data_IF_734646020191
#
_entry.id   IF_734646020191
#
_cell.length_a   1.000
_cell.length_b   1.000
_cell.length_c   1.000
_cell.angle_alpha   90.00
_cell.angle_beta   90.00
_cell.angle_gamma   90.00
#
_symmetry.space_group_name_H-M   'P 1'
#
loop_
_entity.id
_entity.type
_entity.pdbx_description
1 polymer ?
#
# COMPACT_ATOMS: atom_id res chain seq x y z
N UNK A 1 -44.82 22.64 -16.67
CA UNK A 1 -44.87 21.51 -15.89
C UNK A 1 -43.65 21.60 -14.98
N UNK A 2 -43.75 22.51 -13.95
CA UNK A 2 -42.64 22.62 -13.07
C UNK A 2 -42.76 21.94 -12.08
N UNK A 3 -42.21 21.01 -11.37
CA UNK A 3 -42.29 20.19 -10.27
C UNK A 3 -40.57 21.29 -9.14
N UNK A 4 -42.06 21.52 -8.49
CA UNK A 4 -40.60 22.49 -7.11
C UNK A 4 -40.72 21.24 -6.03
N UNK A 5 -39.58 20.87 -5.71
CA UNK A 5 -38.91 20.41 -4.58
C UNK A 5 -39.37 20.89 -3.16
N UNK A 6 -40.61 20.89 -2.64
CA UNK A 6 -40.66 21.76 -1.18
C UNK A 6 -39.58 21.41 -0.26
N UNK A 7 -38.41 21.95 0.44
CA UNK A 7 -38.10 21.67 1.72
C UNK A 7 -38.85 21.88 3.06
N UNK A 8 -39.23 20.36 3.47
CA UNK A 8 -39.92 20.28 4.77
C UNK A 8 -38.63 19.76 6.08
N UNK A 9 -38.59 20.86 6.73
CA UNK A 9 -37.86 20.88 8.16
C UNK A 9 -39.28 19.89 8.69
N UNK A 10 -38.73 19.34 9.37
CA UNK A 10 -39.52 18.88 10.63
C UNK A 10 -39.04 18.28 12.03
N UNK A 11 -40.02 19.41 12.64
CA UNK A 11 -39.03 19.69 14.13
C UNK A 11 -39.20 18.10 15.43
N UNK A 12 -37.77 18.76 16.04
CA UNK A 12 -37.89 17.77 16.95
C UNK A 12 -39.45 18.30 17.97
N UNK A 13 -39.82 16.99 18.11
CA UNK A 13 -41.02 16.70 19.61
C UNK A 13 -42.17 15.27 19.29
N UNK A 14 -41.84 14.76 19.22
CA UNK A 14 -42.24 13.32 20.02
C UNK A 14 -41.79 11.95 20.21
N UNK A 15 -42.74 11.42 21.45
CA UNK A 15 -42.45 10.09 22.45
C UNK A 15 -42.23 9.18 21.76
N UNK A 16 -41.40 8.63 22.18
CA UNK A 16 -40.95 7.45 21.42
C UNK A 16 -41.83 5.73 21.32
N UNK A 17 -42.51 5.79 20.91
CA UNK A 17 -43.50 4.88 20.68
C UNK A 17 -44.19 4.21 19.34
N UNK A 18 -44.01 4.78 18.13
CA UNK A 18 -44.59 4.52 16.55
C UNK A 18 -43.35 3.99 15.51
N UNK A 19 -42.11 3.63 16.40
CA UNK A 19 -41.33 2.84 15.04
C UNK A 19 -41.15 1.39 15.24
N UNK A 20 -42.12 0.50 16.20
CA UNK A 20 -42.08 -0.81 16.50
C UNK A 20 -43.44 -1.50 15.88
N UNK A 21 -42.57 -2.01 14.04
CA UNK A 21 -43.59 -2.89 13.79
C UNK A 21 -43.20 -3.24 12.20
N UNK A 22 -41.73 -2.90 11.73
CA UNK A 22 -41.57 -3.72 10.72
C UNK A 22 -40.06 -4.47 11.20
N UNK A 23 -39.85 -5.77 10.86
CA UNK A 23 -38.79 -6.87 11.37
C UNK A 23 -38.94 -6.97 13.09
N UNK A 24 -39.18 -8.26 13.06
CA UNK A 24 -38.66 -9.35 14.44
C UNK A 24 -37.69 -10.05 13.95
N UNK A 25 -36.48 -9.69 14.54
CA UNK A 25 -35.36 -10.98 14.03
C UNK A 25 -34.70 -10.54 15.14
N UNK A 26 -33.82 -11.85 15.91
CA UNK A 26 -33.49 -11.97 16.85
C UNK A 26 -32.68 -10.94 17.54
N UNK A 27 -32.03 -10.07 16.80
CA UNK A 27 -31.09 -8.53 17.17
C UNK A 27 -31.96 -7.89 17.87
N UNK A 28 -33.03 -7.78 17.08
CA UNK A 28 -33.87 -6.31 18.16
C UNK A 28 -34.00 -6.54 19.69
N UNK A 29 -34.33 -7.63 19.76
CA UNK A 29 -34.71 -8.76 21.46
C UNK A 29 -33.39 -8.54 22.35
N UNK A 30 -32.32 -8.54 21.85
CA UNK A 30 -30.49 -8.78 22.04
C UNK A 30 -30.75 -6.90 22.70
N UNK A 31 -30.47 -5.88 21.44
CA UNK A 31 -30.79 -4.58 21.71
C UNK A 31 -31.37 -4.17 23.48
N UNK A 32 -32.76 -4.90 23.43
CA UNK A 32 -33.98 -4.71 24.80
C UNK A 32 -33.45 -5.02 25.76
N UNK A 33 -32.54 -6.37 26.18
CA UNK A 33 -32.16 -6.72 27.50
C UNK A 33 -30.88 -6.11 27.56
N UNK A 34 -30.32 -5.55 26.98
CA UNK A 34 -28.95 -5.01 27.05
C UNK A 34 -29.40 -3.22 27.40
N UNK A 35 -30.15 -2.75 26.95
CA UNK A 35 -30.78 -1.52 27.84
C UNK A 35 -31.56 -1.27 29.31
N UNK A 36 -31.48 -2.51 30.01
CA UNK A 36 -32.32 -2.24 31.16
C UNK A 36 -31.69 -2.29 32.55
N UNK A 37 -30.21 -2.55 32.10
CA UNK A 37 -29.16 -2.95 33.43
C UNK A 37 -28.15 -1.83 33.67
N UNK A 38 -27.18 -1.18 32.92
CA UNK A 38 -26.15 0.06 33.25
C UNK A 38 -25.96 1.28 32.57
N UNK A 39 -25.60 2.37 33.26
CA UNK A 39 -26.00 3.61 32.77
C UNK A 39 -24.73 4.05 31.76
N UNK A 40 -23.61 2.86 31.59
CA UNK A 40 -22.82 3.06 30.14
C UNK A 40 -22.77 2.41 28.78
N UNK A 41 -24.30 1.64 29.05
CA UNK A 41 -24.44 1.32 28.08
C UNK A 41 -25.93 1.91 27.14
N UNK A 42 -27.10 3.12 28.11
CA UNK A 42 -27.33 3.65 27.53
C UNK A 42 -26.52 4.92 26.63
N UNK A 43 -25.51 5.01 27.40
CA UNK A 43 -23.93 5.88 26.24
C UNK A 43 -24.00 5.47 25.08
N UNK A 44 -23.71 4.00 24.86
CA UNK A 44 -23.47 3.42 23.75
C UNK A 44 -24.61 3.14 22.93
N UNK A 45 -25.74 2.61 23.11
CA UNK A 45 -27.08 3.06 22.42
C UNK A 45 -27.48 4.67 21.84
N UNK A 46 -27.14 5.16 23.00
CA UNK A 46 -27.03 6.82 22.14
C UNK A 46 -26.04 7.42 21.60
N UNK A 47 -24.97 6.76 21.12
CA UNK A 47 -24.23 6.63 20.39
C UNK A 47 -23.95 6.19 18.66
N UNK A 48 -24.34 5.00 19.09
CA UNK A 48 -25.01 4.45 17.73
C UNK A 48 -26.13 4.81 17.07
N UNK A 49 -27.19 5.89 17.77
CA UNK A 49 -28.31 6.44 16.98
C UNK A 49 -27.78 7.47 16.73
N UNK A 50 -26.46 8.18 16.98
CA UNK A 50 -25.97 9.80 16.82
C UNK A 50 -25.59 9.50 15.11
N UNK A 51 -24.27 8.53 15.78
CA UNK A 51 -23.42 7.92 14.64
C UNK A 51 -23.38 7.35 13.21
N UNK A 52 -25.10 6.62 13.23
CA UNK A 52 -25.15 5.37 11.77
C UNK A 52 -24.40 4.29 12.11
N UNK A 53 -24.09 3.88 13.31
CA UNK A 53 -23.42 2.61 13.30
C UNK A 53 -23.88 1.51 13.40
N UNK A 54 -23.71 0.30 12.40
CA UNK A 54 -24.10 -1.28 12.06
C UNK A 54 -23.31 -1.68 12.85
N UNK A 55 -24.19 -3.25 13.54
CA UNK A 55 -23.73 -3.91 13.87
C UNK A 55 -23.53 -5.51 13.20
N UNK A 56 -22.41 -5.75 12.98
CA UNK A 56 -22.14 -7.35 12.39
C UNK A 56 -21.83 -8.49 13.42
N UNK A 57 -22.63 -9.06 13.50
CA UNK A 57 -22.20 -10.21 13.72
C UNK A 57 -21.70 -11.30 12.89
N UNK A 58 -20.38 -11.87 13.78
CA UNK A 58 -19.88 -12.94 13.35
C UNK A 58 -19.98 -14.00 13.75
N UNK A 59 -20.69 -15.21 13.12
CA UNK A 59 -20.72 -16.62 13.47
C UNK A 59 -19.48 -17.54 13.51
N UNK A 60 -19.76 -18.04 15.14
CA UNK A 60 -18.77 -19.12 15.22
C UNK A 60 -18.88 -20.42 14.38
N UNK A 61 -18.18 -21.15 13.48
CA UNK A 61 -18.84 -22.34 13.08
C UNK A 61 -19.15 -23.45 14.06
N UNK A 62 -20.23 -23.75 14.61
CA UNK A 62 -20.18 -24.76 15.55
C UNK A 62 -19.54 -25.36 16.88
N UNK A 63 -19.26 -24.90 17.42
CA UNK A 63 -18.68 -25.23 19.25
C UNK A 63 -20.34 -24.74 20.06
N UNK A 64 -20.54 -25.28 21.05
CA UNK A 64 -22.01 -25.10 22.08
C UNK A 64 -21.70 -24.42 23.04
N UNK A 65 -20.14 -23.44 22.72
CA UNK A 65 -20.02 -22.53 23.79
C UNK A 65 -19.04 -20.99 23.04
N UNK A 66 -20.01 -19.91 22.74
CA UNK A 66 -19.47 -18.69 22.42
C UNK A 66 -19.09 -18.25 23.41
N UNK A 67 -17.15 -18.13 23.46
CA UNK A 67 -16.86 -17.68 24.67
C UNK A 67 -16.58 -16.06 24.11
N UNK A 68 -16.79 -15.67 22.97
CA UNK A 68 -16.24 -14.24 22.86
C UNK A 68 -16.95 -13.58 21.45
N UNK A 69 -17.73 -12.31 22.15
CA UNK A 69 -18.19 -11.59 20.78
C UNK A 69 -17.59 -10.73 20.63
N UNK A 70 -17.39 -10.26 19.85
CA UNK A 70 -16.24 -9.09 19.51
C UNK A 70 -16.66 -7.84 18.54
N UNK A 71 -17.32 -6.18 18.96
CA UNK A 71 -18.09 -5.25 18.59
C UNK A 71 -16.74 -4.34 18.28
N UNK A 72 -17.18 -4.14 17.06
CA UNK A 72 -16.31 -2.97 16.44
C UNK A 72 -16.62 -1.45 16.50
N UNK A 73 -16.27 -0.63 16.84
CA UNK A 73 -17.71 0.41 17.09
C UNK A 73 -16.64 1.41 15.93
N UNK A 74 -17.08 1.80 14.86
CA UNK A 74 -16.27 2.74 14.08
C UNK A 74 -17.01 4.23 13.79
N UNK A 75 -16.01 5.46 14.51
CA UNK A 75 -16.64 6.89 14.65
C UNK A 75 -16.26 7.37 13.73
N UNK A 76 -17.08 8.01 12.65
CA UNK A 76 -16.19 8.50 11.12
C UNK A 76 -16.47 10.10 12.16
N UNK A 77 -14.94 10.26 11.63
CA UNK A 77 -14.61 11.66 11.88
C UNK A 77 -14.23 12.63 10.99
N UNK A 78 -15.74 13.35 10.43
CA UNK A 78 -15.36 13.94 9.55
C UNK A 78 -15.41 15.77 10.17
N UNK A 79 -14.53 15.97 9.86
CA UNK A 79 -14.12 17.85 10.13
C UNK A 79 -14.13 18.25 8.90
N UNK A 80 -15.98 18.30 8.29
CA UNK A 80 -15.80 19.56 7.04
C UNK A 80 -15.84 20.73 8.04
N UNK A 81 -14.43 21.86 7.01
CA UNK A 81 -14.35 23.38 7.48
C UNK A 81 -16.09 23.69 7.04
N UNK A 82 -16.82 24.12 8.00
CA UNK A 82 -17.75 24.57 7.95
C UNK A 82 -18.22 25.44 9.18
N UNK A 83 -18.39 26.81 9.57
CA UNK A 83 -18.17 27.93 10.66
C UNK A 83 -19.41 27.71 11.91
N UNK A 84 -19.70 25.81 11.80
CA UNK A 84 -20.60 25.61 12.98
C UNK A 84 -20.27 24.67 13.98
N UNK A 85 -18.64 24.77 14.07
CA UNK A 85 -18.00 23.92 15.20
C UNK A 85 -18.79 23.99 16.53
N UNK A 86 -20.18 23.09 16.78
CA UNK A 86 -20.22 22.89 17.94
C UNK A 86 -19.04 21.82 18.52
N UNK A 87 -17.69 22.59 19.36
CA UNK A 87 -16.76 21.84 20.35
C UNK A 87 -17.68 20.84 20.75
N UNK A 88 -17.40 18.98 20.88
CA UNK A 88 -17.87 18.42 21.88
C UNK A 88 -16.52 18.29 22.64
N UNK A 89 -16.54 19.02 23.67
CA UNK A 89 -15.11 19.08 24.68
C UNK A 89 -14.69 17.38 24.88
N UNK A 90 -14.16 16.83 24.47
CA UNK A 90 -14.08 15.21 24.66
C UNK A 90 -12.96 15.01 25.95
N UNK A 91 -13.43 15.98 27.32
CA UNK A 91 -12.34 16.05 28.17
C UNK A 91 -12.76 14.77 29.43
N UNK A 92 -14.14 14.02 29.47
CA UNK A 92 -13.94 13.00 29.94
C UNK A 92 -13.39 11.54 30.27
N UNK A 93 -13.08 11.45 28.89
CA UNK A 93 -12.53 10.26 28.50
C UNK A 93 -11.24 10.05 29.21
N UNK A 94 -10.55 10.32 30.60
CA UNK A 94 -9.22 9.76 30.67
C UNK A 94 -8.50 8.28 30.17
N UNK A 95 -7.64 8.67 29.47
CA UNK A 95 -6.77 7.34 28.85
C UNK A 95 -7.28 7.14 28.01
N UNK A 96 -6.74 6.41 26.83
CA UNK A 96 -7.33 5.75 25.46
C UNK A 96 -6.44 4.59 26.26
N UNK A 97 -7.45 3.84 26.69
CA UNK A 97 -6.85 2.24 27.17
C UNK A 97 -7.87 1.12 26.57
N UNK A 98 -6.79 0.24 26.11
CA UNK A 98 -7.81 -0.77 25.77
C UNK A 98 -8.84 -1.42 27.27
N UNK A 99 -9.77 -1.11 27.32
CA UNK A 99 -11.17 -1.52 28.20
C UNK A 99 -12.31 -2.83 27.82
N UNK A 100 -11.22 -3.89 28.54
CA UNK A 100 -12.15 -5.23 28.66
C UNK A 100 -13.53 -5.80 29.48
N UNK A 101 -14.30 -5.46 29.06
CA UNK A 101 -14.99 -6.12 30.73
C UNK A 101 -15.82 -7.43 30.21
N UNK A 102 -16.06 -8.41 31.48
CA UNK A 102 -16.65 -9.62 30.79
C UNK A 102 -17.76 -9.71 31.55
N UNK A 103 -19.05 -10.21 31.06
CA UNK A 103 -20.26 -10.09 31.63
C UNK A 103 -20.69 -11.48 31.78
N UNK A 104 -21.56 -11.54 32.28
CA UNK A 104 -22.30 -13.14 32.46
C UNK A 104 -23.50 -12.99 31.76
N UNK A 105 -23.37 -13.98 30.39
CA UNK A 105 -25.10 -14.15 29.69
C UNK A 105 -25.43 -15.14 30.23
N UNK A 106 -26.68 -15.38 29.65
CA UNK A 106 -27.48 -16.62 30.31
C UNK A 106 -28.43 -16.36 28.90
N UNK A 107 -28.34 -17.40 28.09
CA UNK A 107 -29.03 -18.04 26.90
C UNK A 107 -30.28 -18.38 27.54
N UNK A 108 -31.38 -18.23 26.77
CA UNK A 108 -33.13 -19.19 26.53
C UNK A 108 -32.89 -20.49 27.13
N UNK A 109 -32.29 -20.95 27.18
CA UNK A 109 -31.93 -22.12 27.90
C UNK A 109 -31.36 -22.14 29.24
N UNK A 110 -31.27 -21.17 30.11
CA UNK A 110 -31.04 -21.25 31.48
C UNK A 110 -28.80 -21.48 31.38
N UNK A 111 -28.23 -21.26 30.62
CA UNK A 111 -27.10 -21.69 30.27
C UNK A 111 -25.96 -20.44 30.28
N UNK A 112 -25.43 -20.09 30.97
CA UNK A 112 -24.37 -18.86 31.73
C UNK A 112 -23.46 -19.42 30.51
N UNK A 113 -23.02 -18.30 30.33
CA UNK A 113 -21.50 -17.48 29.99
C UNK A 113 -20.71 -16.69 29.83
N UNK A 114 -19.78 -16.62 29.71
CA UNK A 114 -18.91 -15.52 29.65
C UNK A 114 -18.67 -14.63 28.57
N UNK A 115 -18.78 -13.30 28.43
CA UNK A 115 -18.81 -12.44 27.52
C UNK A 115 -17.70 -11.37 27.46
N UNK A 116 -17.34 -11.71 27.41
CA UNK A 116 -16.06 -10.14 26.66
C UNK A 116 -16.08 -9.56 25.98
N UNK A 117 -16.40 -8.29 25.80
CA UNK A 117 -16.33 -7.17 25.27
C UNK A 117 -15.03 -5.97 25.02
N UNK A 118 -15.12 -6.29 24.15
CA UNK A 118 -13.40 -5.23 23.28
C UNK A 118 -13.40 -4.36 23.02
N UNK A 119 -13.02 -2.91 24.20
CA UNK A 119 -13.50 -1.37 22.74
C UNK A 119 -11.87 -1.34 22.39
N UNK A 120 -12.26 -1.81 20.76
CA UNK A 120 -10.87 -0.56 20.25
C UNK A 120 -11.34 0.42 19.38
N UNK A 121 -10.26 1.47 19.38
CA UNK A 121 -10.53 2.21 18.93
C UNK A 121 -10.19 2.25 17.60
N UNK A 122 -10.57 2.39 16.26
CA UNK A 122 -9.31 2.50 15.35
C UNK A 122 -10.05 3.59 14.59
N UNK A 123 -9.08 4.35 13.97
CA UNK A 123 -9.07 5.67 13.02
C UNK A 123 -9.57 5.33 11.32
N UNK A 124 -10.34 6.03 11.02
CA UNK A 124 -11.29 5.19 10.30
C UNK A 124 -10.09 4.81 8.69
N UNK A 125 -10.10 3.48 8.39
CA UNK A 125 -9.05 2.56 7.30
C UNK A 125 -10.61 1.82 6.99
N UNK A 126 -10.35 2.16 5.62
CA UNK A 126 -10.96 1.25 5.13
C UNK A 126 -10.21 -0.46 4.96
N UNK A 127 -11.10 -1.17 5.30
CA UNK A 127 -10.66 -2.61 5.48
C UNK A 127 -10.79 -3.45 4.48
N UNK A 128 -10.15 -4.28 4.12
CA UNK A 128 -9.95 -5.72 4.48
C UNK A 128 -8.97 -6.51 5.35
N UNK A 129 -8.97 -6.97 6.67
CA UNK A 129 -8.35 -8.34 7.41
C UNK A 129 -7.15 -8.46 6.61
N UNK A 130 -6.45 -8.77 7.45
CA UNK A 130 -5.64 -10.04 8.91
C UNK A 130 -4.52 -9.56 9.61
N UNK A 131 -4.27 -9.72 10.38
CA UNK A 131 -3.19 -9.69 11.55
C UNK A 131 -2.68 -9.07 12.26
N UNK A 132 -3.03 -8.91 13.67
CA UNK A 132 -3.04 -8.33 14.91
C UNK A 132 -1.36 -7.44 15.06
N UNK A 133 -1.91 -5.97 14.58
CA UNK A 133 -0.57 -5.75 15.13
C UNK A 133 -0.87 -5.07 15.95
N UNK A 134 0.43 -5.18 16.77
CA UNK A 134 0.72 -4.91 18.20
C UNK A 134 0.49 -2.88 17.62
N UNK A 135 -0.07 -2.66 18.12
CA UNK A 135 -0.28 -0.52 18.48
C UNK A 135 0.80 -0.37 19.35
N UNK A 136 1.98 -0.15 18.94
CA UNK A 136 2.70 0.58 19.33
C UNK A 136 3.17 2.03 18.74
N UNK A 137 2.41 2.78 20.23
CA UNK A 137 1.73 3.82 19.83
C UNK A 137 2.55 4.56 19.22
N UNK A 138 2.25 5.21 18.15
CA UNK A 138 2.22 6.09 16.99
C UNK A 138 2.47 7.70 17.86
N UNK A 139 3.36 8.16 18.76
CA UNK A 139 3.55 9.02 19.49
C UNK A 139 3.88 10.40 17.92
N UNK A 140 2.60 10.70 18.36
CA UNK A 140 2.30 11.94 17.24
C UNK A 140 3.47 13.16 17.41
N UNK A 141 4.86 12.66 16.81
CA UNK A 141 5.73 13.57 15.79
C UNK A 141 4.58 14.52 15.36
N UNK A 142 4.98 15.97 15.90
CA UNK A 142 3.47 16.98 15.29
C UNK A 142 4.55 17.13 13.51
N UNK A 143 4.14 16.45 12.88
CA UNK A 143 4.69 16.48 11.14
C UNK A 143 4.26 17.95 10.74
N UNK A 144 5.06 18.54 10.77
CA UNK A 144 4.89 19.86 9.89
C UNK A 144 4.25 20.06 8.05
N UNK A 145 3.04 20.29 8.43
CA UNK A 145 2.97 20.82 6.87
C UNK A 145 4.46 20.78 5.78
N UNK A 146 5.56 21.51 6.17
CA UNK A 146 6.58 21.42 5.71
C UNK A 146 7.38 20.22 5.59
N UNK A 147 7.39 19.17 6.31
CA UNK A 147 7.94 18.05 6.17
C UNK A 147 7.23 17.25 5.15
N UNK A 148 5.87 17.20 5.09
CA UNK A 148 4.80 16.31 4.36
C UNK A 148 5.18 17.16 2.50
N UNK A 149 5.38 18.31 2.74
CA UNK A 149 5.51 18.89 1.44
C UNK A 149 7.22 18.56 0.59
N UNK A 150 7.97 18.73 2.02
CA UNK A 150 9.11 18.41 1.55
C UNK A 150 9.21 16.38 1.08
N UNK A 151 8.05 15.39 1.48
CA UNK A 151 8.31 14.35 0.52
C UNK A 151 7.90 14.14 -0.65
N UNK A 152 6.39 14.95 -0.40
CA UNK A 152 5.81 14.63 -1.61
C UNK A 152 7.43 15.17 -2.90
N UNK A 153 7.74 16.64 -2.66
CA UNK A 153 8.45 17.01 -3.59
C UNK A 153 9.53 15.66 -3.95
N UNK A 154 10.11 15.05 -3.21
CA UNK A 154 10.91 14.09 -3.38
C UNK A 154 10.35 12.70 -4.01
N UNK A 155 9.17 12.44 -3.93
CA UNK A 155 8.69 10.91 -4.37
C UNK A 155 7.53 11.56 -5.65
N UNK A 156 6.63 12.67 -5.86
CA UNK A 156 6.43 12.98 -7.38
C UNK A 156 6.86 13.85 -7.65
N UNK A 157 6.45 13.86 -8.87
CA UNK A 157 6.63 15.27 -9.74
C UNK A 157 5.37 16.29 -9.56
N UNK A 158 5.77 17.81 -9.91
CA UNK A 158 4.58 18.72 -9.60
C UNK A 158 3.28 18.32 -10.21
N UNK A 159 2.06 18.04 -9.64
CA UNK A 159 1.05 18.05 -10.16
C UNK A 159 0.38 18.91 -10.87
N UNK A 160 0.15 18.45 -11.62
CA UNK A 160 -0.60 19.69 -13.26
C UNK A 160 -2.04 19.38 -13.40
N UNK A 161 -2.70 18.35 -12.41
CA UNK A 161 -4.08 18.21 -12.51
C UNK A 161 -4.63 17.70 -10.75
N UNK A 162 -6.51 17.63 -10.56
CA UNK A 162 -6.78 17.76 -9.03
C UNK A 162 -5.85 16.32 -8.71
N UNK A 163 -6.28 14.77 -9.36
CA UNK A 163 -5.68 13.76 -9.45
C UNK A 163 -3.59 13.63 -8.73
N UNK A 164 -3.16 14.13 -8.95
CA UNK A 164 -2.04 14.61 -9.20
C UNK A 164 -1.45 15.59 -7.78
N UNK A 165 -2.11 16.59 -7.77
CA UNK A 165 -2.58 17.28 -6.55
C UNK A 165 -2.92 16.39 -5.16
N UNK A 166 -3.83 15.14 -5.13
CA UNK A 166 -4.43 14.49 -3.86
C UNK A 166 -2.79 13.47 -4.38
N UNK A 167 -2.56 12.87 -4.88
CA UNK A 167 -1.49 11.98 -5.03
C UNK A 167 -0.44 12.57 -4.45
N UNK A 168 -0.06 13.78 -5.22
CA UNK A 168 1.43 14.21 -4.25
C UNK A 168 1.17 15.01 -3.12
N UNK A 169 0.20 15.23 -2.44
CA UNK A 169 -0.41 15.11 -0.94
C UNK A 169 -0.35 14.10 0.02
N UNK A 170 -1.05 12.51 -0.83
CA UNK A 170 -0.82 11.55 -0.06
C UNK A 170 0.50 11.12 -0.05
N UNK A 171 1.20 11.46 -0.65
CA UNK A 171 2.86 10.81 -0.68
C UNK A 171 3.69 10.91 0.50
N UNK A 172 3.47 12.77 0.73
CA UNK A 172 3.87 13.17 1.66
C UNK A 172 3.04 13.38 3.07
N UNK A 173 2.07 12.97 3.26
CA UNK A 173 1.37 12.43 4.49
C UNK A 173 2.00 11.32 4.56
N UNK A 174 1.75 9.97 4.02
CA UNK A 174 2.30 8.81 4.16
C UNK A 174 3.41 8.63 4.47
N UNK A 175 4.52 9.11 3.94
CA UNK A 175 5.61 9.28 4.50
C UNK A 175 6.57 9.75 5.78
N UNK A 176 5.51 11.55 5.98
CA UNK A 176 5.39 11.83 7.37
C UNK A 176 4.78 11.06 8.47
N UNK A 177 4.02 10.39 8.20
CA UNK A 177 3.73 9.42 9.33
C UNK A 177 3.90 8.07 9.57
N UNK A 178 4.02 7.07 8.78
CA UNK A 178 4.58 6.53 8.35
C UNK A 178 5.73 5.67 9.25
N UNK A 179 6.79 5.04 9.12
CA UNK A 179 7.90 4.13 10.01
C UNK A 179 8.32 3.52 9.50
N UNK A 180 9.91 3.42 8.73
CA UNK A 180 10.45 1.91 8.32
C UNK A 180 10.64 1.11 9.47
N UNK A 181 10.13 0.24 9.65
CA UNK A 181 10.76 -0.94 10.95
C UNK A 181 11.14 -2.70 10.35
N UNK A 182 11.47 -3.36 10.97
CA UNK A 182 11.74 -4.61 10.69
C UNK A 182 10.47 -5.13 10.42
N UNK A 183 10.18 -5.88 9.80
CA UNK A 183 9.01 -6.68 9.24
C UNK A 183 7.37 -6.13 8.33
N UNK A 184 7.72 -4.64 8.48
CA UNK A 184 6.52 -3.72 8.60
C UNK A 184 6.74 -4.00 6.61
N UNK A 185 7.59 -4.30 5.98
CA UNK A 185 7.68 -4.26 4.68
C UNK A 185 6.17 -4.04 3.84
N UNK A 186 5.94 -5.57 3.88
CA UNK A 186 4.28 -6.07 3.66
C UNK A 186 3.24 -5.44 3.49
N UNK A 187 3.28 -4.87 4.67
CA UNK A 187 1.82 -4.02 4.85
C UNK A 187 2.14 -2.49 4.59
N UNK A 188 2.79 -1.71 4.57
CA UNK A 188 3.36 -1.03 3.81
C UNK A 188 3.27 -0.66 2.68
N UNK A 189 3.53 -1.73 1.91
CA UNK A 189 3.53 -2.45 0.61
C UNK A 189 2.38 -2.14 0.15
N UNK A 190 1.72 -3.01 0.76
CA UNK A 190 0.30 -3.18 0.26
C UNK A 190 -0.61 -1.48 0.60
N UNK A 191 -0.47 -1.09 1.67
CA UNK A 191 -1.10 0.40 2.30
C UNK A 191 -1.16 1.46 1.23
N UNK A 192 0.53 1.32 0.80
CA UNK A 192 0.96 2.09 -0.13
C UNK A 192 -0.11 2.25 -1.56
N UNK A 193 0.39 0.71 -1.96
CA UNK A 193 -0.82 0.13 -3.07
C UNK A 193 -2.16 0.70 -2.78
N UNK A 194 -3.14 0.33 -1.74
CA UNK A 194 -4.14 0.40 -1.99
C UNK A 194 -4.72 1.86 -1.63
N UNK A 195 -3.94 2.96 -1.06
CA UNK A 195 -3.82 4.10 -1.13
C UNK A 195 -3.97 4.71 -2.86
N UNK A 196 -2.60 4.29 -3.56
CA UNK A 196 -2.63 4.75 -4.90
C UNK A 196 -3.97 4.07 -5.56
N UNK A 197 -4.66 2.84 -5.44
CA UNK A 197 -5.66 2.32 -5.80
C UNK A 197 -6.94 3.64 -5.67
N UNK A 198 -6.91 3.67 -4.31
CA UNK A 198 -8.22 4.48 -3.59
C UNK A 198 -8.36 5.37 -4.63
N UNK A 199 -7.41 6.48 -4.06
CA UNK A 199 -6.73 8.00 -5.72
C UNK A 199 -7.76 7.67 -6.77
N UNK A 200 -6.92 6.44 -7.47
CA UNK A 200 -7.49 5.91 -8.92
C UNK A 200 -8.50 5.57 -9.43
N UNK A 201 -9.40 5.47 -8.60
CA UNK A 201 -10.57 4.98 -8.30
C UNK A 201 -11.42 6.33 -8.29
N UNK A 202 -11.03 6.78 -7.20
CA UNK A 202 -12.03 8.41 -7.00
C UNK A 202 -11.94 9.35 -8.26
N UNK A 203 -10.93 9.28 -9.08
CA UNK A 203 -10.69 9.96 -10.50
C UNK A 203 -10.93 8.78 -11.85
N UNK A 204 -11.46 7.93 -11.45
CA UNK A 204 -12.24 6.91 -12.58
C UNK A 204 -10.81 6.26 -13.54
N UNK A 205 -9.54 6.32 -13.27
CA UNK A 205 -8.78 6.26 -14.02
C UNK A 205 -8.48 4.97 -14.94
N UNK A 206 -7.69 4.82 -15.96
CA UNK A 206 -7.31 3.73 -16.61
C UNK A 206 -6.67 2.99 -15.75
N UNK A 207 -5.90 3.28 -14.82
CA UNK A 207 -5.07 2.00 -13.64
C UNK A 207 -6.07 1.46 -13.14
N UNK A 208 -7.05 2.06 -12.21
CA UNK A 208 -7.96 1.37 -11.51
C UNK A 208 -8.56 -0.02 -12.36
N UNK A 209 -9.26 0.33 -13.40
CA UNK A 209 -9.45 -0.45 -14.27
C UNK A 209 -8.54 -1.98 -14.53
N UNK A 210 -7.14 -1.24 -14.50
CA UNK A 210 -5.99 -2.94 -14.69
C UNK A 210 -5.80 -3.21 -13.95
N UNK A 211 -5.68 -3.14 -12.46
CA UNK A 211 -5.56 -3.61 -11.36
C UNK A 211 -6.87 -4.12 -10.88
N UNK A 212 -7.81 -3.39 -10.92
CA UNK A 212 -9.16 -3.94 -9.87
C UNK A 212 -9.82 -4.06 -11.59
N UNK A 213 -10.18 -4.96 -12.52
CA UNK A 213 -11.25 -4.32 -12.89
C UNK A 213 -12.89 -4.88 -12.83
N UNK A 214 -13.86 -4.15 -13.77
CA UNK A 214 -15.25 -4.53 -12.68
C UNK A 214 -15.78 -3.91 -11.90
N UNK A 215 -14.35 -3.31 -11.52
CA UNK A 215 -14.88 -2.01 -9.90
C UNK A 215 -16.02 -1.18 -9.99
N UNK A 216 -16.11 -0.44 -11.27
CA UNK A 216 -17.20 0.47 -11.84
C UNK A 216 -18.29 -0.57 -11.70
N UNK A 217 -18.62 -1.66 -11.86
CA UNK A 217 -19.64 -2.48 -11.99
C UNK A 217 -19.71 -3.12 -10.63
N UNK A 218 -19.08 -2.71 -9.24
CA UNK A 218 -19.41 -3.49 -8.47
C UNK A 218 -18.62 -4.98 -8.10
N UNK A 219 -18.41 -5.49 -9.50
CA UNK A 219 -17.94 -6.97 -8.88
C UNK A 219 -16.28 -6.86 -9.49
N UNK A 220 -15.42 -6.05 -8.58
CA UNK A 220 -13.84 -6.43 -9.10
C UNK A 220 -13.08 -7.19 -8.65
N UNK A 221 -12.27 -7.78 -9.45
CA UNK A 221 -10.94 -8.55 -9.67
C UNK A 221 -9.90 -7.77 -9.19
N UNK A 222 -9.55 -8.14 -7.97
CA UNK A 222 -8.06 -7.78 -7.82
C UNK A 222 -6.65 -8.45 -8.18
N UNK A 223 -6.97 -8.20 -9.22
CA UNK A 223 -5.45 -8.69 -10.13
C UNK A 223 -4.03 -8.31 -8.92
N UNK A 224 -3.72 -7.33 -8.56
CA UNK A 224 -2.67 -6.61 -7.64
C UNK A 224 -2.73 -8.10 -6.31
N UNK A 225 -3.85 -8.29 -6.38
CA UNK A 225 -3.31 -9.19 -5.25
C UNK A 225 -3.22 -10.74 -5.68
N UNK A 226 -4.05 -10.87 -7.24
CA UNK A 226 -3.86 -12.08 -7.41
C UNK A 226 -2.09 -12.05 -7.73
N UNK A 227 -1.69 -11.43 -8.45
CA UNK A 227 -0.18 -11.32 -8.87
C UNK A 227 0.62 -10.99 -7.84
N UNK A 228 0.33 -10.31 -6.26
CA UNK A 228 1.06 -10.54 -5.21
C UNK A 228 1.08 -11.67 -4.25
N UNK A 229 -0.13 -12.99 -4.41
CA UNK A 229 -0.50 -14.55 -4.47
C UNK A 229 0.26 -15.34 -5.35
N UNK A 230 0.26 -14.75 -6.24
CA UNK A 230 1.39 -15.38 -7.30
C UNK A 230 0.10 -16.04 -8.01
N UNK A 231 -1.33 -16.09 -8.21
CA UNK A 231 -2.21 -16.86 -8.87
C UNK A 231 -2.59 -16.29 -10.13
N UNK A 232 -2.04 -14.72 -10.63
CA UNK A 232 -1.96 -14.44 -11.65
C UNK A 232 -1.71 -15.01 -12.79
N UNK A 233 -2.06 -15.37 -13.83
CA UNK A 233 -2.05 -16.32 -14.70
C UNK A 233 -1.23 -15.33 -16.53
N UNK A 234 -0.86 -14.38 -16.17
CA UNK A 234 -0.44 -13.28 -17.08
C UNK A 234 0.87 -13.12 -16.83
N UNK A 235 1.25 -12.71 -17.99
CA UNK A 235 2.76 -11.90 -17.83
C UNK A 235 2.45 -10.53 -18.06
N UNK A 236 3.71 -10.03 -17.41
CA UNK A 236 3.36 -8.51 -17.12
C UNK A 236 4.69 -7.85 -18.25
N UNK A 237 4.39 -6.60 -18.57
CA UNK A 237 5.39 -6.14 -19.77
C UNK A 237 5.95 -4.26 -19.52
N UNK A 238 6.81 -4.28 -19.46
CA UNK A 238 6.56 -2.53 -19.59
C UNK A 238 7.35 -2.33 -21.15
N UNK A 239 7.26 -0.67 -21.29
CA UNK A 239 7.89 -0.62 -22.68
C UNK A 239 8.77 0.49 -23.44
N UNK A 240 9.06 0.68 -23.80
CA UNK A 240 10.06 1.95 -24.49
C UNK A 240 9.63 1.82 -26.02
N UNK A 241 8.77 3.10 -26.28
CA UNK A 241 8.20 2.80 -27.88
C UNK A 241 9.01 4.72 -27.89
N UNK A 242 9.36 4.36 -29.35
CA UNK A 242 10.63 5.17 -29.96
C UNK A 242 9.02 6.38 -30.12
N UNK A 243 8.81 7.28 -30.37
CA UNK A 243 8.16 8.73 -30.92
C UNK A 243 7.16 8.77 -29.56
N UNK A 244 6.95 7.99 -29.01
CA UNK A 244 6.04 7.94 -28.11
C UNK A 244 5.67 8.72 -27.08
N UNK A 245 4.94 9.79 -26.82
CA UNK A 245 4.66 10.66 -25.72
C UNK A 245 5.15 10.41 -24.55
N UNK A 246 5.04 9.25 -23.52
CA UNK A 246 5.29 9.09 -22.77
C UNK A 246 6.37 7.62 -22.22
N UNK A 247 6.91 7.45 -23.85
CA UNK A 247 7.69 6.03 -23.05
C UNK A 247 9.14 5.95 -24.32
N UNK A 248 8.74 7.22 -25.08
CA UNK A 248 10.31 8.00 -25.95
C UNK A 248 11.19 8.02 -24.54
N UNK A 249 10.78 8.84 -23.28
CA UNK A 249 11.90 8.66 -22.47
C UNK A 249 12.37 7.25 -21.97
N UNK A 250 11.67 6.23 -21.74
CA UNK A 250 12.25 5.18 -21.46
C UNK A 250 13.34 4.39 -22.38
N UNK A 251 12.88 4.92 -23.88
CA UNK A 251 12.97 4.42 -25.12
C UNK A 251 14.47 4.90 -24.78
N UNK A 252 14.76 6.21 -24.82
CA UNK A 252 16.07 6.52 -24.80
C UNK A 252 16.83 6.26 -23.75
N UNK A 253 16.38 6.37 -23.06
CA UNK A 253 17.06 5.30 -21.45
C UNK A 253 17.50 3.95 -22.04
N UNK A 254 16.57 3.44 -22.26
CA UNK A 254 17.08 1.73 -22.82
C UNK A 254 18.41 1.70 -23.90
N UNK A 255 18.02 2.66 -24.57
CA UNK A 255 19.00 2.87 -26.33
C UNK A 255 20.76 3.45 -25.42
N UNK A 256 20.41 4.16 -24.22
CA UNK A 256 21.73 4.73 -23.84
C UNK A 256 22.42 3.91 -23.14
N UNK A 257 21.79 2.97 -22.11
CA UNK A 257 22.27 1.95 -20.88
C UNK A 257 22.36 0.40 -21.08
N UNK A 258 21.08 -0.21 -22.26
CA UNK A 258 21.55 -1.02 -22.32
C UNK A 258 23.28 -1.47 -23.06
N UNK A 259 23.30 -2.91 -22.20
CA UNK A 259 24.96 -3.43 -22.87
C UNK A 259 24.93 -2.84 -24.81
N UNK A 260 25.98 -2.75 -24.95
CA UNK A 260 26.25 -2.60 -26.33
C UNK A 260 26.13 -4.22 -27.01
N UNK A 261 26.08 -5.30 -26.55
CA UNK A 261 26.39 -6.33 -27.24
C UNK A 261 24.87 -7.19 -26.43
N UNK A 262 24.27 -8.04 -26.88
CA UNK A 262 22.85 -8.48 -26.93
C UNK A 262 23.37 -10.07 -26.57
N UNK A 263 22.76 -10.43 -25.97
CA UNK A 263 22.93 -12.12 -26.04
C UNK A 263 22.48 -13.01 -27.26
N UNK A 264 21.69 -12.19 -27.84
CA UNK A 264 20.87 -12.99 -28.95
C UNK A 264 20.53 -11.80 -29.82
N UNK A 265 20.29 -12.45 -31.25
CA UNK A 265 19.99 -11.29 -32.35
C UNK A 265 18.51 -11.79 -32.96
N UNK A 266 18.22 -13.57 -32.72
CA UNK A 266 16.72 -13.14 -32.86
C UNK A 266 16.09 -14.23 -32.08
N UNK A 267 15.14 -13.81 -31.27
CA UNK A 267 14.26 -14.63 -30.50
C UNK A 267 12.98 -14.09 -30.41
N UNK A 268 11.85 -14.90 -30.59
CA UNK A 268 10.42 -15.04 -30.65
C UNK A 268 9.81 -14.62 -29.45
N UNK A 269 8.63 -13.60 -29.75
CA UNK A 269 8.11 -12.69 -28.09
C UNK A 269 7.66 -14.32 -27.37
N UNK A 270 7.31 -14.06 -25.91
CA UNK A 270 6.81 -15.04 -25.54
C UNK A 270 5.13 -14.65 -25.84
N UNK A 271 4.40 -15.49 -26.36
CA UNK A 271 3.33 -15.23 -26.83
C UNK A 271 2.06 -14.79 -25.59
N UNK A 272 2.12 -14.35 -24.98
CA UNK A 272 1.40 -13.60 -23.89
C UNK A 272 1.42 -12.67 -23.69
N UNK A 273 1.54 -11.66 -25.14
CA UNK A 273 0.70 -9.83 -25.51
C UNK A 273 -0.37 -9.95 -25.43
N UNK A 274 -1.25 -10.52 -25.69
CA UNK A 274 -2.78 -10.47 -26.26
C UNK A 274 -3.35 -9.40 -25.11
N UNK A 275 -3.08 -9.04 -24.42
CA UNK A 275 -3.56 -7.95 -23.92
C UNK A 275 -3.37 -6.52 -24.26
N UNK A 276 -1.92 -6.25 -24.65
CA UNK A 276 -0.97 -5.22 -25.15
C UNK A 276 -2.70 -4.77 -26.14
N UNK A 277 -2.73 -3.55 -26.07
CA UNK A 277 -3.22 -2.68 -27.44
C UNK A 277 -2.07 -2.80 -28.59
N UNK A 278 -3.28 -2.78 -29.45
CA UNK A 278 -2.65 -3.60 -30.82
C UNK A 278 -2.04 -3.02 -31.22
N UNK A 279 -1.68 -1.37 -31.13
CA UNK A 279 -0.73 0.08 -31.41
C UNK A 279 0.84 -0.69 -30.49
N UNK A 280 0.77 -1.55 -29.56
CA UNK A 280 2.27 -1.26 -28.27
C UNK A 280 2.24 -2.72 -28.54
N UNK A 281 1.93 -3.82 -29.11
CA UNK A 281 2.06 -5.07 -29.17
C UNK A 281 3.48 -5.14 -30.18
N UNK A 282 4.56 -5.84 -29.33
CA UNK A 282 5.78 -6.32 -29.80
C UNK A 282 5.93 -6.91 -31.38
N UNK A 283 6.56 -7.02 -32.26
CA UNK A 283 6.13 -7.71 -33.83
C UNK A 283 6.40 -8.88 -32.85
N UNK A 284 6.27 -9.86 -33.51
CA UNK A 284 6.36 -11.40 -33.21
C UNK A 284 7.48 -11.62 -33.09
N UNK A 285 8.63 -11.23 -33.46
CA UNK A 285 10.01 -11.82 -33.73
C UNK A 285 10.99 -10.44 -33.14
N UNK A 286 11.77 -10.79 -31.76
CA UNK A 286 12.97 -9.70 -31.44
C UNK A 286 13.89 -9.32 -31.95
N UNK A 287 14.64 -8.90 -32.51
CA UNK A 287 16.06 -8.64 -32.86
C UNK A 287 17.20 -8.37 -32.34
N UNK A 288 17.14 -7.81 -31.08
CA UNK A 288 18.05 -8.46 -30.29
C UNK A 288 17.32 -8.77 -28.34
N UNK A 289 18.13 -9.12 -27.56
CA UNK A 289 18.09 -9.29 -26.40
C UNK A 289 19.09 -9.47 -25.58
N UNK A 290 18.07 -8.87 -24.10
CA UNK A 290 19.68 -8.86 -22.91
C UNK A 290 18.94 -9.58 -21.86
N UNK A 291 19.19 -10.46 -20.98
CA UNK A 291 18.99 -11.16 -20.05
C UNK A 291 20.44 -11.26 -18.86
N UNK A 292 19.51 -10.33 -18.04
CA UNK A 292 20.32 -10.06 -16.68
C UNK A 292 19.72 -11.23 -15.46
N UNK A 293 20.62 -12.18 -15.34
CA UNK A 293 20.59 -13.02 -14.23
C UNK A 293 20.18 -12.20 -12.82
N UNK A 294 19.67 -12.82 -12.13
CA UNK A 294 19.54 -12.37 -10.62
C UNK A 294 19.33 -13.73 -9.89
N UNK A 295 20.04 -14.19 -9.36
CA UNK A 295 19.92 -15.95 -8.66
C UNK A 295 18.98 -16.77 -9.65
N UNK A 296 17.80 -17.39 -8.83
CA UNK A 296 17.16 -18.45 -10.02
C UNK A 296 15.91 -17.40 -10.85
N UNK A 297 16.56 -16.02 -11.05
CA UNK A 297 15.21 -15.38 -11.45
C UNK A 297 16.41 -15.09 -12.72
N UNK A 298 15.50 -14.14 -14.25
CA UNK A 298 16.24 -13.90 -15.70
C UNK A 298 15.34 -12.27 -15.65
N UNK A 299 15.90 -11.34 -15.83
CA UNK A 299 15.27 -10.14 -16.04
C UNK A 299 15.19 -10.31 -17.49
N UNK A 300 14.64 -10.27 -18.68
CA UNK A 300 13.99 -10.01 -19.92
C UNK A 300 14.21 -8.90 -20.27
N UNK A 301 15.15 -8.34 -21.59
CA UNK A 301 14.87 -7.23 -22.09
C UNK A 301 15.13 -7.11 -23.88
N UNK A 302 13.77 -7.04 -24.56
CA UNK A 302 13.70 -7.46 -26.15
C UNK A 302 13.82 -6.01 -26.99
N UNK A 303 14.28 -6.01 -28.20
CA UNK A 303 14.00 -5.03 -28.90
C UNK A 303 13.41 -5.30 -30.44
N UNK A 304 12.53 -4.99 -30.84
CA UNK A 304 11.77 -5.24 -32.11
C UNK A 304 12.37 -4.68 -33.25
N UNK A 305 11.63 -4.64 -34.66
CA UNK A 305 12.37 -4.27 -36.05
C UNK A 305 12.09 -3.19 -35.63
N UNK A 306 11.15 -2.49 -35.23
CA UNK A 306 10.72 -0.48 -35.20
C UNK A 306 11.67 0.13 -33.99
N UNK A 307 12.65 -0.85 -33.72
CA UNK A 307 13.56 0.11 -32.56
C UNK A 307 13.29 0.37 -31.41
N UNK A 308 11.89 -0.83 -31.10
CA UNK A 308 11.11 -0.76 -29.56
C UNK A 308 11.27 -1.59 -28.79
N UNK A 309 11.47 -1.15 -27.23
CA UNK A 309 11.93 -2.00 -25.98
C UNK A 309 11.08 -2.94 -25.45
N UNK A 310 10.74 -4.02 -25.09
CA UNK A 310 9.88 -4.20 -23.92
C UNK A 310 11.11 -5.01 -22.83
N UNK A 311 10.08 -4.89 -21.76
CA UNK A 311 10.95 -5.71 -20.94
C UNK A 311 9.69 -6.75 -19.96
N UNK A 312 10.30 -8.11 -19.82
CA UNK A 312 9.61 -8.60 -19.29
C UNK A 312 9.52 -8.87 -17.74
N UNK A 313 8.42 -8.60 -17.20
CA UNK A 313 8.54 -8.69 -15.49
C UNK A 313 8.64 -10.30 -15.56
N UNK A 314 8.97 -10.03 -13.70
CA UNK A 314 9.32 -11.72 -13.34
C UNK A 314 7.47 -12.55 -12.97
N UNK A 315 7.66 -13.69 -13.65
CA UNK A 315 6.45 -14.62 -13.20
C UNK A 315 5.32 -14.52 -12.06
N UNK A 316 4.22 -14.36 -12.11
CA UNK A 316 3.36 -13.94 -10.98
C UNK A 316 3.74 -15.28 -9.21
N UNK A 317 4.27 -16.20 -10.08
CA UNK A 317 4.30 -17.76 -9.19
C UNK A 317 5.44 -17.24 -8.15
N UNK A 318 6.70 -16.75 -9.49
CA UNK A 318 8.07 -16.23 -7.73
C UNK A 318 8.19 -14.86 -7.17
N UNK A 319 6.85 -14.12 -7.30
CA UNK A 319 6.29 -13.50 -6.70
C UNK A 319 6.12 -13.35 -5.02
N UNK A 320 5.29 -14.14 -4.72
CA UNK A 320 5.31 -15.19 -3.42
C UNK A 320 6.36 -15.92 -2.58
N UNK A 321 7.12 -17.26 -4.08
CA UNK A 321 7.63 -18.01 -3.39
C UNK A 321 9.88 -17.27 -3.56
N UNK A 322 9.53 -16.43 -4.35
CA UNK A 322 10.97 -16.10 -4.25
C UNK A 322 11.36 -14.53 -3.71
N UNK A 323 10.48 -13.78 -4.45
CA UNK A 323 10.74 -12.57 -4.88
C UNK A 323 10.19 -11.82 -3.27
N UNK A 324 8.82 -11.77 -2.63
CA UNK A 324 8.71 -11.29 -1.66
C UNK A 324 9.75 -11.54 -0.41
N UNK A 325 9.79 -13.08 0.04
CA UNK A 325 10.87 -13.08 0.89
C UNK A 325 11.98 -12.25 0.68
N UNK A 326 12.78 -12.59 -0.53
CA UNK A 326 13.95 -11.89 0.11
C UNK A 326 13.67 -10.38 -0.51
N UNK A 327 12.74 -9.77 -0.96
CA UNK A 327 12.63 -8.51 -0.25
C UNK A 327 12.63 -8.22 0.95
N UNK A 328 11.61 -8.72 1.62
CA UNK A 328 11.52 -8.89 3.48
C UNK A 328 12.92 -9.30 4.20
N UNK A 329 14.03 -9.50 3.22
CA UNK A 329 14.89 -10.03 3.85
C UNK A 329 15.94 -8.88 3.71
N UNK A 330 16.03 -8.27 2.23
CA UNK A 330 16.59 -6.77 2.33
C UNK A 330 16.16 -5.95 3.28
N UNK A 331 14.99 -5.65 3.17
CA UNK A 331 14.42 -4.73 4.23
C UNK A 331 15.34 -4.59 5.27
N UNK A 332 14.95 -5.77 6.18
CA UNK A 332 15.46 -6.34 7.28
C UNK A 332 16.67 -6.15 7.13
N UNK A 333 17.64 -6.65 6.50
CA UNK A 333 18.98 -6.28 6.31
C UNK A 333 19.09 -4.93 6.06
N UNK A 334 18.74 -4.02 5.38
CA UNK A 334 18.66 -2.20 5.55
C UNK A 334 18.77 -1.98 7.03
N UNK A 335 17.68 -2.35 7.59
CA UNK A 335 17.23 -1.49 9.22
C UNK A 335 18.13 -2.62 9.81
N UNK A 336 18.84 -3.41 9.79
CA UNK A 336 19.68 -3.94 11.10
C UNK A 336 21.01 -3.40 11.24
N UNK A 337 20.58 -2.63 12.59
CA UNK A 337 21.67 -1.95 12.65
C UNK A 337 23.59 -2.16 13.32
N UNK A 338 23.33 -4.07 13.66
CA UNK A 338 24.59 -4.51 13.88
C UNK A 338 25.23 -4.73 12.01
N UNK A 339 24.94 -4.11 11.13
CA UNK A 339 25.49 -4.12 9.48
C UNK A 339 26.20 -3.12 9.55
N UNK A 340 27.35 -3.13 8.98
CA UNK A 340 27.88 -1.78 8.39
C UNK A 340 27.43 -1.03 7.68
N UNK A 341 27.45 0.51 7.32
CA UNK A 341 26.88 1.24 6.75
C UNK A 341 26.54 0.44 4.83
N UNK A 342 28.15 0.75 4.59
CA UNK A 342 27.91 0.00 3.14
C UNK A 342 26.91 -1.78 2.91
N UNK A 343 27.15 -2.06 3.72
CA UNK A 343 26.00 -3.56 3.57
C UNK A 343 24.30 -3.27 3.51
N UNK A 344 24.23 -1.83 4.20
CA UNK A 344 23.17 -1.36 4.37
C UNK A 344 22.60 -0.70 3.38
N UNK A 345 23.42 -0.29 2.97
CA UNK A 345 23.50 0.63 1.61
C UNK A 345 23.02 -0.17 0.17
N UNK A 346 24.21 -1.55 0.13
CA UNK A 346 23.70 -2.25 -0.92
C UNK A 346 22.25 -3.07 -1.02
N UNK A 347 22.14 -3.13 0.17
CA UNK A 347 20.69 -3.93 0.87
C UNK A 347 19.77 -3.40 0.13
N UNK A 348 19.61 -2.07 0.33
CA UNK A 348 18.59 -0.98 -0.18
C UNK A 348 18.77 -0.85 -1.63
N UNK A 349 19.59 -0.70 -2.19
CA UNK A 349 19.94 -0.85 -3.59
C UNK A 349 19.55 -1.95 -4.51
N UNK A 350 19.63 -3.39 -3.25
CA UNK A 350 19.38 -4.46 -4.40
C UNK A 350 18.06 -4.22 -4.28
N UNK A 351 17.01 -4.01 -3.23
CA UNK A 351 15.79 -3.67 -3.10
C UNK A 351 15.22 -3.28 -3.82
N UNK A 352 15.47 -1.98 -3.92
CA UNK A 352 15.33 -1.22 -5.13
C UNK A 352 15.17 -1.50 -6.54
N UNK A 353 15.59 -2.02 -6.70
CA UNK A 353 16.37 -2.92 -7.83
C UNK A 353 15.52 -3.42 -8.40
N UNK A 354 15.45 -4.96 -7.23
CA UNK A 354 14.25 -5.73 -6.91
C UNK A 354 12.78 -5.70 -7.44
N UNK A 355 12.36 -4.29 -6.55
CA UNK A 355 11.35 -3.90 -6.14
C UNK A 355 10.69 -3.44 -7.93
N UNK A 356 11.59 -2.64 -8.34
CA UNK A 356 10.97 -2.09 -9.79
C UNK A 356 11.32 -2.87 -10.57
N UNK A 357 12.23 -4.27 -10.80
CA UNK A 357 12.12 -4.77 -12.07
C UNK A 357 10.53 -5.86 -11.71
N UNK A 358 10.32 -6.46 -10.90
CA UNK A 358 9.37 -7.41 -10.42
C UNK A 358 8.15 -6.89 -10.50
N UNK A 359 7.61 -5.08 -10.11
CA UNK A 359 6.85 -5.03 -10.45
C UNK A 359 5.51 -5.85 -9.48
N UNK A 360 5.48 -5.65 -8.14
CA UNK A 360 4.80 -6.95 -7.54
C UNK A 360 3.20 -6.81 -7.61
N UNK A 361 2.62 -5.68 -7.89
CA UNK A 361 1.29 -5.20 -8.13
C UNK A 361 0.61 -4.68 -9.58
N UNK A 362 1.06 -5.52 -10.50
CA UNK A 362 0.69 -5.41 -11.64
C UNK A 362 1.24 -4.11 -12.37
N UNK A 363 0.80 -3.18 -11.67
CA UNK A 363 1.01 -1.47 -12.19
C UNK A 363 1.29 -0.64 -10.81
N UNK A 364 2.39 0.19 -11.03
CA UNK A 364 2.39 0.48 -9.27
C UNK A 364 3.52 0.48 -8.93
N UNK A 365 4.36 -0.12 -9.60
CA UNK A 365 6.00 -0.56 -8.76
C UNK A 365 6.52 0.57 -8.80
N UNK A 366 7.12 1.70 -9.76
CA UNK A 366 7.58 3.26 -9.27
C UNK A 366 7.16 3.42 -8.67
N UNK A 367 5.99 3.72 -8.08
CA UNK A 367 5.67 4.88 -7.26
C UNK A 367 5.83 4.13 -6.00
N UNK A 368 5.38 2.59 -5.63
CA UNK A 368 5.79 2.24 -4.64
C UNK A 368 6.94 1.64 -4.02
N UNK A 369 7.73 2.06 -4.78
CA UNK A 369 9.14 1.03 -4.70
C UNK A 369 10.13 2.57 -4.35
N UNK A 370 9.61 3.75 -5.11
CA UNK A 370 10.34 4.71 -4.36
C UNK A 370 9.83 5.55 -3.15
N UNK A 371 8.38 5.28 -2.80
CA UNK A 371 7.78 5.62 -1.35
C UNK A 371 9.01 4.43 0.02
N UNK A 372 8.73 3.10 -0.23
CA UNK A 372 9.22 1.88 0.21
C UNK A 372 11.04 2.52 0.62
N UNK A 373 11.57 2.71 -0.06
CA UNK A 373 13.27 3.23 -0.10
C UNK A 373 13.33 4.56 0.12
N UNK A 374 12.64 5.76 0.17
CA UNK A 374 12.82 7.02 0.98
C UNK A 374 12.22 6.41 2.67
N UNK A 375 11.05 5.16 2.56
CA UNK A 375 11.30 5.06 3.98
C UNK A 375 12.25 4.60 4.61
N UNK A 376 12.79 3.69 4.29
CA UNK A 376 14.72 2.98 4.33
C UNK A 376 15.69 4.06 4.43
N UNK A 377 15.66 5.16 3.13
CA UNK A 377 16.46 6.26 3.65
C UNK A 377 16.23 6.93 4.58
N UNK A 378 14.93 7.57 4.93
CA UNK A 378 14.90 8.28 6.22
C UNK A 378 15.25 7.68 7.59
N UNK A 379 14.78 5.91 7.45
CA UNK A 379 15.01 5.79 8.96
C UNK A 379 17.09 5.57 9.30
N UNK A 380 17.23 5.24 8.15
CA UNK A 380 19.04 5.22 8.04
C UNK A 380 19.37 6.61 8.58
N UNK A 381 19.14 7.78 7.64
CA UNK A 381 19.30 9.02 8.05
C UNK A 381 19.47 9.57 9.71
N UNK A 382 17.81 8.98 9.98
CA UNK A 382 17.40 8.77 11.52
C UNK A 382 18.35 8.94 12.53
N UNK A 383 18.84 7.50 12.17
CA UNK A 383 19.79 6.91 12.99
C UNK A 383 21.61 7.63 13.09
N UNK A 384 21.84 8.29 12.02
CA UNK A 384 23.04 9.10 11.65
C UNK A 384 23.74 8.45 10.84
N UNK A 385 23.40 7.52 10.49
CA UNK A 385 24.14 7.11 9.30
C UNK A 385 24.55 8.01 7.82
N UNK A 386 25.60 8.71 7.44
CA UNK A 386 26.36 9.20 6.59
C UNK A 386 25.33 9.05 4.71
N UNK A 387 24.63 9.34 5.05
CA UNK A 387 24.01 8.96 3.69
C UNK A 387 23.64 10.14 2.76
N UNK A 388 23.11 10.23 1.59
CA UNK A 388 22.62 11.67 0.98
C UNK A 388 21.52 11.14 0.82
N UNK A 389 19.98 12.14 1.43
CA UNK A 389 19.08 11.98 1.11
C UNK A 389 18.44 12.49 -0.30
N UNK A 390 17.29 12.04 -1.16
CA UNK A 390 17.20 12.01 -2.15
C UNK A 390 16.50 14.03 -1.65
N UNK A 391 16.52 14.65 -2.92
CA UNK A 391 16.19 16.17 -2.54
C UNK A 391 15.15 16.49 -3.46
N UNK A 392 15.04 15.55 -4.54
CA UNK A 392 14.01 16.07 -5.83
C UNK A 392 13.70 14.48 -6.08
N UNK A 393 12.52 14.63 -7.07
CA UNK A 393 11.96 13.45 -7.74
C UNK A 393 13.30 13.02 -9.11
N UNK A 394 13.55 11.45 -9.25
CA UNK A 394 14.20 10.58 -9.74
C UNK A 394 13.26 9.49 -10.06
N UNK A 395 12.83 9.36 -11.69
CA UNK A 395 12.72 7.91 -12.13
C UNK A 395 13.64 6.77 -12.25
N UNK A 396 13.54 6.81 -10.62
CA UNK A 396 14.60 5.70 -10.71
C UNK A 396 14.66 4.07 -10.74
N UNK A 397 13.08 3.98 -11.25
CA UNK A 397 12.64 2.41 -11.57
C UNK A 397 13.03 2.38 -13.15
N UNK A 398 13.38 3.14 -13.71
CA UNK A 398 13.58 3.30 -15.09
C UNK A 398 15.42 3.14 -15.09
N UNK A 399 16.06 3.57 -14.60
CA UNK A 399 17.30 2.98 -14.20
C UNK A 399 17.22 1.60 -13.72
N UNK A 400 16.82 1.12 -13.10
CA UNK A 400 16.57 0.02 -12.31
C UNK A 400 16.34 -1.43 -14.00
N UNK A 401 15.53 -0.55 -14.36
CA UNK A 401 14.76 -1.30 -15.94
C UNK A 401 15.73 -1.58 -17.02
N UNK A 402 17.04 -0.43 -16.76
CA UNK A 402 17.68 -0.36 -18.10
C UNK A 402 19.55 -0.89 -17.43
N UNK A 403 19.54 -1.48 -16.41
CA UNK A 403 21.20 -2.08 -15.99
C UNK A 403 20.99 -3.76 -15.05
N UNK A 404 21.73 -4.19 -15.08
CA UNK A 404 21.63 -5.62 -14.77
C UNK A 404 21.99 -4.94 -12.98
N UNK A 405 21.65 -6.04 -12.38
CA UNK A 405 21.27 -5.65 -10.73
C UNK A 405 22.57 -5.08 -10.30
N UNK A 406 23.81 -5.75 -10.36
CA UNK A 406 25.39 -5.63 -10.06
C UNK A 406 25.92 -4.12 -9.99
N UNK A 407 25.67 -3.80 -11.49
CA UNK A 407 25.86 -2.16 -11.90
C UNK A 407 25.37 -1.40 -11.06
N UNK A 408 23.81 -1.45 -10.99
CA UNK A 408 22.71 -0.46 -10.38
C UNK A 408 23.15 -0.87 -9.29
N UNK A 409 23.17 -2.02 -8.38
CA UNK A 409 23.32 -1.81 -6.84
C UNK A 409 24.94 -0.35 -6.47
N UNK A 410 25.46 -0.80 -7.38
CA UNK A 410 26.75 -0.14 -7.76
C UNK A 410 27.05 1.27 -7.21
N UNK A 411 26.35 2.07 -8.47
CA UNK A 411 25.79 3.30 -8.70
C UNK A 411 25.18 3.78 -7.86
N UNK A 412 23.94 3.06 -7.29
CA UNK A 412 23.46 3.51 -6.10
C UNK A 412 23.85 4.09 -4.68
N UNK A 413 24.73 2.87 -5.05
CA UNK A 413 25.46 3.20 -3.24
C UNK A 413 26.32 4.22 -3.47
N UNK A 414 26.67 4.37 -4.78
CA UNK A 414 28.10 5.79 -4.34
C UNK A 414 26.77 7.19 -5.07
N UNK A 415 25.75 7.10 -4.83
CA UNK A 415 24.88 7.93 -5.47
C UNK A 415 24.33 7.88 -3.07
N UNK A 416 24.07 7.50 -3.00
CA UNK A 416 23.25 7.41 -1.45
C UNK A 416 24.85 7.72 -0.74
N UNK A 417 26.06 7.10 -0.76
CA UNK A 417 26.88 7.60 -0.08
C UNK A 417 27.45 9.14 0.03
N UNK A 418 27.38 9.43 1.39
CA UNK A 418 27.42 10.82 1.96
C UNK A 418 28.63 11.56 1.34
N UNK A 419 29.70 10.42 1.44
CA UNK A 419 31.42 11.08 1.12
C UNK A 419 32.13 9.80 0.44
N UNK A 420 33.57 9.83 -0.42
CA UNK A 420 34.30 9.21 -1.22
C UNK A 420 34.52 8.27 -0.41
N UNK A 421 34.81 8.37 1.48
CA UNK A 421 35.71 7.33 2.18
C UNK A 421 34.42 6.66 2.52
N UNK A 422 33.00 6.54 3.13
CA UNK A 422 31.86 6.07 2.28
C UNK A 422 31.92 5.56 1.63
N UNK A 423 31.88 5.82 0.50
CA UNK A 423 31.93 4.32 -0.81
C UNK A 423 32.94 3.67 -0.55
N UNK A 424 33.92 4.10 -0.21
CA UNK A 424 35.48 3.00 -0.18
C UNK A 424 35.22 2.25 0.62
N UNK A 425 34.75 2.62 1.82
CA UNK A 425 33.99 1.26 2.80
C UNK A 425 33.83 0.62 2.09
N UNK A 426 32.09 1.08 1.34
CA UNK A 426 31.43 0.20 0.79
C UNK A 426 31.23 -0.41 0.16
N UNK A 427 32.40 -0.01 -1.07
CA UNK A 427 33.32 -0.89 -2.05
C UNK A 427 34.16 -1.89 -1.37
N UNK A 428 34.60 -1.65 -0.53
CA UNK A 428 36.26 -2.63 -0.23
C UNK A 428 35.82 -3.98 0.82
N UNK A 429 34.35 -3.84 1.34
CA UNK A 429 33.95 -5.36 1.40
C UNK A 429 33.51 -6.44 0.45
N UNK A 430 34.10 -6.14 -0.39
CA UNK A 430 34.48 -7.55 -1.49
C UNK A 430 35.72 -8.05 -0.77
N UNK A 431 35.30 -8.99 -0.23
CA UNK A 431 36.48 -9.95 0.52
C UNK A 431 36.85 -10.45 -1.15
N UNK A 432 38.15 -10.35 -1.71
CA UNK A 432 39.34 -10.36 -1.99
C UNK A 432 39.91 -11.14 -0.73
N UNK A 433 39.14 -12.44 -1.18
CA UNK A 433 40.54 -14.15 -0.68
C UNK A 433 41.17 -13.96 -1.92
N UNK A 434 42.40 -13.50 -1.76
CA UNK A 434 43.76 -13.28 -2.80
C UNK A 434 43.62 -14.96 -2.56
N UNK A 435 43.18 -15.44 -3.17
CA UNK A 435 43.26 -17.15 -3.35
C UNK A 435 44.21 -17.39 -4.78
#
# INVERSE_FOLDING_TARGET
MTSVVTTAALQLNQPPETLLNRFPDETTLLIQEISSGSPNLATIAALMSVCGATLTPIRAPHSRTCTELILYLVVPCWASSSSAAKSVTLSSLGHISTSSSTYAYRNRQGITSDVTLRLVSIPPIAAPTHTSLTTRSLSARGCSAQESLRWSKVLAEQPTDAMGQDHFRFMGRFMAYGDAVPNAFEMLALEAFEQRLANSRRYGTWFAEQVSPGWRTGKPRNCYLERWTGVYGRLIWSFGIKGHPRADEIWHMMRERLPPTPDTITKEFFQDVSDMEEALRPETVAVQSWTFAYRDLEMLVFQDRRDNYFLCHAKSSNIPRIIRPRLTKLWNATLRRSRSVGRRLRSLAEFEWLWYWTNPFVRGGATTGSLLSAFMQRALYEEGVPIRLRNRFVMQDLYALTTDCRSYVTERVAQLAATKEDLLVALSNRGVKAG
#
